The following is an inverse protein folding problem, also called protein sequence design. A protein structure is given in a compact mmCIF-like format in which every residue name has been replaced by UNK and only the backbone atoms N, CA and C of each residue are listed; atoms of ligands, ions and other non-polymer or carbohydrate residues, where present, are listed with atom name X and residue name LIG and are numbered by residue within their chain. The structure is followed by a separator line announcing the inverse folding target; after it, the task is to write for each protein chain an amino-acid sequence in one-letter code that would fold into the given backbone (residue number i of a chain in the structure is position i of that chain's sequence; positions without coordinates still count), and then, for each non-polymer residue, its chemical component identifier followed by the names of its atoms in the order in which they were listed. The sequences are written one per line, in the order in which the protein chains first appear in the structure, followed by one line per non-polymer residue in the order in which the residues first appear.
data_IF_323431028889
#
_entry.id   IF_323431028889
#
_cell.length_a   1.000
_cell.length_b   1.000
_cell.length_c   1.000
_cell.angle_alpha   90.00
_cell.angle_beta   90.00
_cell.angle_gamma   90.00
#
_symmetry.space_group_name_H-M   'P 1'
#
loop_
_entity.id
_entity.type
_entity.pdbx_description
1 polymer ?
#
# COMPACT_ATOMS: atom_id res chain seq x y z
N UNK A 1 30.74 -11.48 -27.68
CA UNK A 1 29.96 -10.66 -27.79
C UNK A 1 29.16 -9.93 -26.47
N UNK A 2 28.94 -9.08 -25.94
CA UNK A 2 28.54 -8.21 -24.67
C UNK A 2 27.21 -8.14 -25.09
N UNK A 3 26.82 -8.81 -24.00
CA UNK A 3 25.21 -9.24 -24.49
C UNK A 3 24.70 -7.71 -23.40
N UNK A 4 24.03 -7.40 -24.29
CA UNK A 4 23.75 -5.63 -24.09
C UNK A 4 22.84 -5.28 -22.75
N UNK A 5 22.95 -6.40 -21.90
CA UNK A 5 21.64 -6.28 -20.57
C UNK A 5 21.05 -5.54 -19.80
N UNK A 6 20.01 -4.97 -20.04
CA UNK A 6 19.33 -3.87 -19.73
C UNK A 6 19.37 -3.48 -18.63
N UNK A 7 19.39 -2.98 -17.48
CA UNK A 7 19.70 -2.53 -15.90
C UNK A 7 18.22 -3.04 -15.85
N UNK A 8 17.80 -3.91 -15.39
CA UNK A 8 16.40 -4.31 -14.37
C UNK A 8 16.37 -3.17 -13.29
N UNK A 9 15.33 -2.71 -13.28
CA UNK A 9 14.88 -1.92 -11.91
C UNK A 9 13.41 -2.03 -11.62
N UNK A 10 13.09 -2.14 -10.10
CA UNK A 10 12.26 -2.92 -9.19
C UNK A 10 11.12 -1.54 -8.82
N UNK A 11 10.01 -1.53 -9.51
CA UNK A 11 8.95 -0.38 -8.93
C UNK A 11 8.00 -0.96 -7.99
N UNK A 12 7.78 -0.31 -7.21
CA UNK A 12 6.71 -0.53 -6.56
C UNK A 12 5.43 0.56 -6.51
N UNK A 13 4.48 0.43 -5.61
CA UNK A 13 3.28 1.51 -5.65
C UNK A 13 3.68 2.86 -5.62
N UNK A 14 5.17 3.14 -4.74
CA UNK A 14 5.52 4.54 -3.92
C UNK A 14 6.05 5.42 -5.13
N UNK A 15 6.50 4.56 -6.46
CA UNK A 15 7.45 5.17 -7.25
C UNK A 15 6.18 5.47 -8.42
N UNK A 16 5.16 4.61 -8.42
CA UNK A 16 3.88 4.64 -9.86
C UNK A 16 3.10 6.22 -9.44
N UNK A 17 3.16 6.09 -7.33
CA UNK A 17 2.43 7.46 -7.20
C UNK A 17 3.40 8.48 -7.35
N UNK A 18 4.25 8.48 -7.38
CA UNK A 18 5.44 9.46 -7.32
C UNK A 18 4.78 10.36 -8.81
N UNK A 19 5.40 9.36 -9.81
CA UNK A 19 5.12 9.62 -11.37
C UNK A 19 4.24 10.08 -11.88
N UNK A 20 2.77 9.21 -10.71
CA UNK A 20 1.63 9.73 -11.31
C UNK A 20 0.81 11.17 -11.31
N UNK A 21 1.92 11.54 -10.34
CA UNK A 21 1.56 13.10 -9.56
C UNK A 21 1.60 14.58 -10.94
N UNK A 22 0.77 14.80 -11.08
CA UNK A 22 0.34 16.00 -12.12
C UNK A 22 1.30 17.30 -12.22
N UNK A 23 1.48 17.68 -10.58
CA UNK A 23 2.02 18.34 -9.92
C UNK A 23 2.48 18.63 -8.82
N UNK A 24 3.76 18.93 -7.93
CA UNK A 24 4.54 17.91 -7.22
C UNK A 24 5.40 19.88 -6.46
N UNK A 25 4.83 20.48 -5.13
CA UNK A 25 5.02 21.59 -4.57
C UNK A 25 6.36 21.64 -3.89
N UNK A 26 6.99 20.07 -3.35
CA UNK A 26 7.87 19.75 -2.44
C UNK A 26 9.15 20.21 -3.10
N UNK A 27 9.96 20.55 -3.04
CA UNK A 27 11.27 21.29 -3.57
C UNK A 27 11.94 19.64 -3.73
N UNK A 28 12.45 18.30 -2.66
CA UNK A 28 12.91 17.59 -2.41
C UNK A 28 12.51 16.57 -3.40
N UNK A 29 10.62 16.42 -3.01
CA UNK A 29 9.87 15.52 -3.80
C UNK A 29 10.09 15.89 -5.71
N UNK A 30 9.92 17.08 -6.35
CA UNK A 30 10.24 17.49 -7.04
C UNK A 30 11.57 17.17 -8.48
N UNK A 31 12.66 17.32 -7.39
CA UNK A 31 13.53 16.42 -7.87
C UNK A 31 13.50 14.99 -8.01
N UNK A 32 13.14 14.45 -7.52
CA UNK A 32 12.61 12.90 -7.42
C UNK A 32 11.45 12.22 -8.18
N UNK A 33 10.40 13.23 -8.68
CA UNK A 33 9.94 13.04 -9.73
C UNK A 33 10.14 13.85 -11.21
N UNK A 34 11.17 14.38 -11.38
CA UNK A 34 11.81 14.76 -12.85
C UNK A 34 12.94 13.78 -12.48
N UNK A 35 13.44 12.98 -11.66
CA UNK A 35 14.42 11.92 -12.50
C UNK A 35 13.54 10.57 -12.77
N UNK A 36 12.09 10.14 -11.93
CA UNK A 36 11.24 9.54 -12.07
C UNK A 36 10.77 9.40 -13.52
N UNK A 37 10.35 10.37 -13.74
CA UNK A 37 10.13 10.88 -15.00
C UNK A 37 11.18 10.58 -16.65
N UNK A 38 12.04 10.78 -16.41
CA UNK A 38 13.35 10.95 -16.88
C UNK A 38 13.58 9.03 -17.25
N UNK A 39 13.75 8.26 -16.01
CA UNK A 39 13.71 6.90 -16.22
C UNK A 39 12.56 6.48 -16.96
N UNK A 40 11.29 6.88 -16.51
CA UNK A 40 10.59 5.87 -17.37
C UNK A 40 10.50 6.69 -18.73
N UNK A 41 11.35 7.68 -19.41
CA UNK A 41 11.42 7.82 -20.79
C UNK A 41 12.13 7.07 -21.22
N UNK A 42 13.72 6.77 -20.39
CA UNK A 42 14.61 5.72 -20.87
C UNK A 42 13.62 4.71 -20.99
N UNK A 43 12.99 3.65 -20.42
CA UNK A 43 12.06 2.54 -20.13
C UNK A 43 11.06 2.67 -21.46
N UNK A 44 10.93 3.52 -22.20
CA UNK A 44 9.51 3.96 -23.47
C UNK A 44 10.72 3.52 -24.40
N UNK A 45 12.22 4.17 -24.13
CA UNK A 45 12.87 4.17 -25.12
C UNK A 45 13.92 2.69 -25.29
N UNK A 46 13.71 1.44 -24.97
CA UNK A 46 13.78 0.28 -24.11
C UNK A 46 15.57 0.57 -23.80
N UNK A 47 16.31 1.92 -22.97
CA UNK A 47 17.29 1.37 -22.24
C UNK A 47 17.48 1.04 -20.98
N UNK A 48 16.18 0.96 -20.19
CA UNK A 48 16.36 0.83 -19.12
C UNK A 48 14.89 -0.60 -19.09
N UNK A 49 15.11 -1.72 -18.20
CA UNK A 49 13.70 -2.40 -17.77
C UNK A 49 13.46 -2.12 -16.45
N UNK A 50 12.10 -1.93 -16.32
CA UNK A 50 10.57 -1.65 -15.40
C UNK A 50 10.42 -2.45 -15.29
N UNK A 51 10.47 -2.96 -13.62
CA UNK A 51 9.59 -4.48 -13.65
C UNK A 51 8.98 -4.35 -12.39
N UNK A 52 8.15 -5.10 -12.06
CA UNK A 52 7.44 -5.67 -10.94
C UNK A 52 6.90 -6.61 -10.90
N UNK A 53 6.54 -7.24 -9.19
CA UNK A 53 5.64 -8.45 -8.72
C UNK A 53 4.00 -7.97 -9.24
N UNK A 54 3.64 -8.73 -9.37
CA UNK A 54 1.68 -8.86 -9.89
C UNK A 54 1.25 -8.82 -7.96
N UNK A 55 2.08 -9.92 -7.52
CA UNK A 55 1.25 -10.26 -6.22
C UNK A 55 1.69 -9.19 -4.84
N UNK A 56 2.86 -8.54 -5.29
CA UNK A 56 3.05 -7.46 -4.27
C UNK A 56 2.57 -6.54 -4.23
N UNK A 57 2.43 -5.98 -5.91
CA UNK A 57 1.65 -4.34 -6.53
C UNK A 57 0.27 -4.52 -5.86
N UNK A 58 -0.04 -5.89 -6.14
CA UNK A 58 -1.88 -5.74 -5.61
C UNK A 58 -2.05 -5.64 -3.96
N UNK A 59 -1.00 -6.20 -3.51
CA UNK A 59 -1.43 -5.63 -2.13
C UNK A 59 -1.16 -4.46 -1.37
N UNK A 60 -0.46 -3.81 -2.50
CA UNK A 60 0.23 -2.58 -1.97
C UNK A 60 -1.40 -1.50 -3.00
N UNK A 61 -2.33 -2.12 -3.62
CA UNK A 61 -2.81 -1.30 -4.19
C UNK A 61 -3.67 -1.42 -2.83
N UNK A 62 -4.33 -2.14 -2.87
CA UNK A 62 -5.27 -3.16 -1.70
C UNK A 62 -4.90 -1.98 -0.62
N UNK A 63 -3.62 -1.78 -0.31
CA UNK A 63 -3.31 -1.30 1.29
C UNK A 63 -3.66 0.40 1.21
N UNK A 64 -2.94 0.47 -0.17
CA UNK A 64 -2.49 2.27 -0.10
C UNK A 64 -4.30 2.99 -0.69
N UNK A 65 -4.78 2.13 -1.60
CA UNK A 65 -5.89 2.75 -2.20
C UNK A 65 -7.78 2.84 -0.81
N UNK A 66 -7.19 2.02 0.01
CA UNK A 66 -7.71 1.89 1.00
C UNK A 66 -7.85 2.68 1.97
N UNK A 67 -6.66 3.27 2.28
CA UNK A 67 -6.04 4.71 3.24
C UNK A 67 -6.89 5.68 2.08
N UNK A 68 -6.93 5.37 1.48
CA UNK A 68 -7.43 6.81 0.34
C UNK A 68 -9.19 7.20 0.51
N UNK A 69 -9.58 5.83 1.47
CA UNK A 69 -11.17 5.56 1.44
C UNK A 69 -11.45 4.22 0.24
N UNK A 70 -10.85 4.16 -0.56
CA UNK A 70 -11.47 3.31 -1.95
C UNK A 70 -11.20 2.00 -1.41
N UNK A 71 -12.67 0.97 -1.30
CA UNK A 71 -12.80 -0.39 -1.03
C UNK A 71 -12.13 -1.15 -2.03
N UNK A 72 -10.81 -1.30 -2.32
CA UNK A 72 -10.08 -2.36 -2.77
C UNK A 72 -10.72 -3.96 -2.29
N UNK A 73 -10.85 -5.14 -2.58
CA UNK A 73 -11.35 -6.05 -2.20
C UNK A 73 -10.45 -7.37 -3.51
N UNK A 74 -10.28 -6.65 -4.65
CA UNK A 74 -9.72 -7.79 -5.70
C UNK A 74 -8.85 -6.68 -6.63
N UNK A 75 -7.89 -7.08 -6.76
CA UNK A 75 -7.56 -6.06 -8.09
C UNK A 75 -7.54 -5.88 -9.10
N UNK A 76 -7.96 -7.54 -9.60
CA UNK A 76 -8.73 -7.27 -11.51
C UNK A 76 -9.56 -6.29 -11.64
N UNK A 77 -10.31 -5.62 -10.67
CA UNK A 77 -11.62 -4.68 -10.66
C UNK A 77 -11.35 -2.99 -10.42
N UNK A 78 -9.84 -2.78 -10.51
CA UNK A 78 -9.62 -1.47 -9.73
C UNK A 78 -10.52 -0.07 -9.92
N UNK A 79 -9.82 -0.31 -11.53
CA UNK A 79 -10.82 0.58 -11.79
C UNK A 79 -12.26 0.67 -12.13
N UNK A 80 -12.96 -0.70 -11.87
CA UNK A 80 -14.48 -0.71 -11.39
C UNK A 80 -14.85 -0.31 -10.08
N UNK A 81 -13.50 -0.30 -9.28
CA UNK A 81 -13.81 0.10 -8.01
C UNK A 81 -13.38 1.16 -7.86
N UNK A 82 -12.68 2.48 -8.76
CA UNK A 82 -12.25 3.96 -8.78
C UNK A 82 -14.03 4.27 -9.30
N UNK A 83 -14.57 3.62 -10.28
CA UNK A 83 -15.93 4.30 -10.85
C UNK A 83 -16.78 4.21 -10.41
N UNK A 84 -17.02 3.10 -9.22
CA UNK A 84 -18.07 2.75 -8.21
C UNK A 84 -17.89 3.94 -7.00
N UNK A 85 -16.88 4.19 -6.38
CA UNK A 85 -16.62 5.28 -5.66
C UNK A 85 -16.52 6.57 -6.27
N UNK A 86 -16.50 7.00 -7.19
CA UNK A 86 -16.33 7.81 -7.93
C UNK A 86 -17.66 8.99 -7.51
N UNK A 87 -19.33 7.65 -8.38
CA UNK A 87 -20.10 7.78 -7.88
C UNK A 87 -20.60 8.31 -6.62
N UNK A 88 -20.02 8.73 -5.82
CA UNK A 88 -20.25 9.26 -4.16
C UNK A 88 -19.77 10.10 -4.08
N UNK A 89 -20.91 11.02 -3.52
CA UNK A 89 -20.95 12.48 -3.29
C UNK A 89 -19.65 12.83 -2.83
N UNK A 90 -18.91 12.41 -1.95
CA UNK A 90 -17.77 12.46 -1.29
C UNK A 90 -16.69 12.28 -1.79
N UNK A 91 -16.19 12.01 -3.33
CA UNK A 91 -15.85 11.37 -3.69
C UNK A 91 -14.64 12.91 -4.17
N UNK A 92 -13.22 12.43 -4.13
CA UNK A 92 -12.73 13.52 -4.89
C UNK A 92 -12.02 12.93 -6.21
N UNK A 93 -12.69 13.91 -7.01
CA UNK A 93 -12.17 13.50 -8.67
C UNK A 93 -11.09 13.50 -8.59
N UNK A 94 -9.78 14.74 -8.15
CA UNK A 94 -8.69 14.85 -8.79
C UNK A 94 -7.71 13.20 -8.16
N UNK A 95 -8.68 12.34 -6.86
CA UNK A 95 -7.92 11.51 -6.44
C UNK A 95 -8.18 10.61 -7.03
N UNK A 96 -9.24 10.55 -7.80
CA UNK A 96 -9.80 9.20 -8.72
C UNK A 96 -8.87 9.17 -9.74
N UNK A 97 -8.63 10.28 -10.36
CA UNK A 97 -7.97 10.53 -11.40
C UNK A 97 -6.32 10.45 -11.66
N UNK A 98 -5.61 10.60 -10.26
CA UNK A 98 -4.63 10.07 -9.82
C UNK A 98 -4.35 8.71 -9.41
N UNK A 99 -5.28 8.01 -9.38
CA UNK A 99 -5.33 6.84 -9.26
C UNK A 99 -5.39 5.58 -10.56
N UNK A 100 -6.54 6.17 -11.46
CA UNK A 100 -6.93 6.01 -12.54
C UNK A 100 -4.71 6.14 -13.32
N UNK A 101 -4.04 7.24 -13.04
CA UNK A 101 -2.76 7.24 -13.64
C UNK A 101 -1.83 6.50 -13.01
N UNK A 102 -1.85 5.91 -11.54
CA UNK A 102 -0.91 4.84 -11.47
C UNK A 102 -1.46 3.36 -12.13
N UNK A 103 -2.91 3.21 -12.26
CA UNK A 103 -2.37 1.79 -13.10
C UNK A 103 -2.41 1.60 -14.58
N UNK A 104 -2.90 3.00 -14.90
CA UNK A 104 -2.01 3.27 -16.43
C UNK A 104 -0.34 2.97 -16.57
N UNK A 105 0.29 3.73 -15.61
CA UNK A 105 1.32 3.19 -15.70
C UNK A 105 1.36 1.97 -15.19
N UNK A 106 1.04 0.73 -13.83
CA UNK A 106 0.89 -0.37 -13.55
C UNK A 106 1.22 -0.86 -14.56
N UNK A 107 0.08 -0.62 -15.58
CA UNK A 107 -0.02 -1.71 -17.07
C UNK A 107 1.15 -1.31 -17.88
N UNK A 108 2.14 -0.79 -17.90
CA UNK A 108 3.03 -0.51 -18.97
C UNK A 108 4.14 -1.09 -18.35
N UNK A 109 4.23 -2.03 -16.97
CA UNK A 109 5.16 -2.95 -16.63
C UNK A 109 5.33 -4.21 -17.02
N UNK A 110 6.52 -3.98 -17.00
CA UNK A 110 6.91 -5.81 -17.31
C UNK A 110 6.96 -6.55 -16.13
N UNK A 111 6.04 -7.56 -16.05
CA UNK A 111 6.09 -8.21 -14.97
C UNK A 111 6.76 -9.54 -14.61
N UNK A 112 7.57 -9.67 -13.19
CA UNK A 112 8.26 -10.56 -12.95
C UNK A 112 7.24 -11.85 -12.70
N UNK A 113 7.03 -12.97 -13.24
CA UNK A 113 6.00 -13.67 -12.72
C UNK A 113 7.02 -14.96 -12.18
N UNK A 114 6.76 -14.72 -10.68
CA UNK A 114 7.04 -15.90 -9.97
C UNK A 114 6.47 -16.64 -9.65
N UNK A 115 5.96 -17.43 -10.73
CA UNK A 115 5.41 -18.55 -11.12
C UNK A 115 6.04 -19.59 -11.49
N UNK A 116 7.01 -19.67 -11.78
CA UNK A 116 8.13 -20.79 -12.15
C UNK A 116 8.65 -21.86 -11.57
N UNK A 117 7.30 -22.30 -10.65
CA UNK A 117 7.44 -24.17 -10.43
C UNK A 117 8.81 -24.25 -10.51
N UNK A 118 10.07 -24.21 -9.12
CA UNK A 118 11.14 -24.54 -9.46
C UNK A 118 12.17 -24.00 -7.99
N UNK A 119 11.16 -22.99 -7.49
CA UNK A 119 11.94 -22.54 -5.96
C UNK A 119 10.92 -22.43 -4.80
N UNK A 120 10.77 -23.38 -4.15
CA UNK A 120 9.53 -23.66 -3.29
C UNK A 120 9.06 -22.82 -2.28
N UNK A 121 8.10 -22.40 -2.22
CA UNK A 121 7.25 -21.34 -1.19
C UNK A 121 8.25 -21.33 0.31
N UNK A 122 8.72 -22.06 0.70
CA UNK A 122 9.82 -21.59 1.70
C UNK A 122 11.40 -20.68 1.46
N UNK A 123 11.89 -20.24 -0.03
CA UNK A 123 12.53 -19.44 -0.13
C UNK A 123 11.75 -17.81 0.15
N UNK A 124 10.86 -17.29 -0.41
CA UNK A 124 10.14 -16.08 0.20
C UNK A 124 10.40 -16.26 1.83
N UNK A 125 9.28 -17.12 2.35
CA UNK A 125 10.00 -16.30 3.93
C UNK A 125 11.11 -16.52 4.49
N UNK A 126 12.10 -17.41 3.97
CA UNK A 126 13.75 -17.28 4.76
C UNK A 126 14.04 -15.72 3.99
N UNK A 127 14.08 -14.85 2.70
CA UNK A 127 14.61 -13.75 2.28
C UNK A 127 13.49 -12.70 3.34
N UNK A 128 12.64 -12.61 2.81
CA UNK A 128 11.87 -11.67 3.89
C UNK A 128 12.60 -11.71 5.54
N UNK A 129 12.62 -13.23 6.26
CA UNK A 129 12.98 -12.91 7.00
C UNK A 129 14.58 -12.05 7.64
N UNK A 130 15.47 -12.49 6.51
CA UNK A 130 16.84 -12.11 6.55
C UNK A 130 17.02 -10.65 6.26
N UNK A 131 16.31 -10.10 5.67
CA UNK A 131 15.76 -8.80 4.96
C UNK A 131 15.59 -8.17 6.21
N UNK A 132 13.95 -8.59 7.05
CA UNK A 132 13.76 -8.28 8.00
C UNK A 132 14.79 -7.92 9.31
N UNK A 133 15.09 -9.29 9.88
CA UNK A 133 16.38 -9.16 10.42
C UNK A 133 17.47 -7.99 10.36
N UNK A 134 17.83 -7.84 9.42
CA UNK A 134 18.74 -6.66 9.07
C UNK A 134 18.27 -5.36 9.04
N UNK A 135 17.08 -5.14 8.32
CA UNK A 135 16.55 -3.79 7.91
C UNK A 135 15.44 -3.13 9.05
N UNK A 136 14.91 -4.08 10.23
CA UNK A 136 14.32 -3.68 11.39
C UNK A 136 15.33 -3.38 12.24
N UNK A 137 15.43 -2.29 12.65
CA UNK A 137 15.69 -2.15 14.47
C UNK A 137 15.37 -3.24 15.14
N UNK A 138 16.05 -3.93 16.33
CA UNK A 138 15.43 -4.57 17.54
C UNK A 138 14.42 -3.97 17.87
N UNK A 139 13.31 -4.65 18.36
CA UNK A 139 12.68 -3.57 19.04
C UNK A 139 12.87 -3.75 20.12
N UNK A 140 12.60 -2.10 20.56
CA UNK A 140 12.28 -1.61 21.65
C UNK A 140 10.75 -2.17 21.94
N UNK A 141 10.86 -3.17 22.99
CA UNK A 141 10.09 -3.74 23.92
C UNK A 141 8.93 -2.91 24.23
N UNK A 142 7.87 -2.43 23.15
CA UNK A 142 7.08 -1.53 23.59
C UNK A 142 6.76 -0.62 22.39
N UNK A 143 7.37 -0.81 21.26
CA UNK A 143 7.28 -0.17 20.26
C UNK A 143 6.09 -0.23 19.34
N UNK A 144 5.49 -1.28 19.34
CA UNK A 144 4.16 -1.68 18.60
C UNK A 144 3.07 -0.81 18.94
N UNK A 145 2.77 0.23 19.64
CA UNK A 145 1.29 0.90 19.23
C UNK A 145 1.07 2.32 19.52
N UNK A 146 1.78 2.85 18.25
CA UNK A 146 1.41 4.05 18.11
C UNK A 146 0.29 4.58 19.16
N UNK A 147 -0.15 5.80 19.60
CA UNK A 147 -1.06 6.54 20.51
C UNK A 147 -2.17 6.68 18.98
N UNK A 148 -1.59 6.70 18.42
CA UNK A 148 -2.56 6.74 16.70
C UNK A 148 -3.01 5.78 16.28
N UNK A 149 -2.59 4.65 16.62
CA UNK A 149 -2.92 3.27 15.80
C UNK A 149 -4.44 2.55 17.08
N UNK A 150 -3.55 3.24 18.39
CA UNK A 150 -4.87 2.89 19.29
C UNK A 150 -6.56 3.55 19.55
N UNK A 151 -5.95 5.26 18.79
CA UNK A 151 -7.28 6.09 18.86
C UNK A 151 -7.94 5.64 17.47
N UNK A 152 -7.09 5.18 16.41
CA UNK A 152 -7.80 4.89 14.87
C UNK A 152 -8.68 3.31 15.46
N UNK A 153 -7.78 2.54 16.05
CA UNK A 153 -9.05 1.60 16.25
C UNK A 153 -9.87 1.51 17.11
N UNK A 154 -9.59 2.71 18.58
CA UNK A 154 -11.29 2.74 19.00
C UNK A 154 -12.25 3.82 18.42
N UNK A 155 -11.88 4.85 17.49
CA UNK A 155 -12.83 4.95 16.37
C UNK A 155 -13.74 4.27 15.56
N UNK A 156 -12.58 2.68 15.18
CA UNK A 156 -13.49 2.09 14.37
C UNK A 156 -14.27 0.82 15.13
N UNK A 157 -13.89 1.12 16.42
CA UNK A 157 -14.84 -0.06 17.28
C UNK A 157 -16.61 0.85 17.43
N UNK A 158 -15.96 1.91 17.81
CA UNK A 158 -17.45 2.92 18.41
C UNK A 158 -18.26 2.93 16.83
N UNK A 159 -17.53 3.35 15.69
CA UNK A 159 -17.97 2.83 14.27
C UNK A 159 -18.90 1.58 14.39
N UNK A 160 -18.33 0.63 14.58
CA UNK A 160 -18.67 -0.69 14.29
C UNK A 160 -20.00 -1.42 15.55
N UNK A 161 -19.63 0.03 16.55
CA UNK A 161 -21.40 -0.72 17.61
C UNK A 161 -22.54 0.53 16.68
N UNK A 162 -22.05 1.45 16.63
CA UNK A 162 -23.00 2.31 15.55
C UNK A 162 -23.52 2.15 14.48
N UNK A 163 -23.27 0.69 13.66
CA UNK A 163 -23.47 0.09 12.60
C UNK A 163 -25.32 0.53 12.44
N UNK A 164 -25.76 -0.22 13.79
CA UNK A 164 -27.20 -0.14 13.37
C UNK A 164 -28.16 0.80 13.51
N UNK A 165 -27.45 2.13 14.03
CA UNK A 165 -27.93 3.52 14.07
C UNK A 165 -28.50 4.11 12.84
N UNK A 166 -27.10 3.82 11.33
CA UNK A 166 -26.88 3.69 9.82
C UNK A 166 -28.12 2.69 9.07
N UNK A 167 -27.50 1.44 9.23
CA UNK A 167 -27.80 0.46 8.63
C UNK A 167 -29.22 -0.36 9.07
N UNK A 168 -29.91 -0.44 8.22
CA UNK A 168 -30.91 -0.81 7.97
C UNK A 168 -31.02 -2.67 8.58
N UNK A 169 -31.74 -2.89 9.39
CA UNK A 169 -31.09 -4.81 8.78
C UNK A 169 -31.24 -5.63 7.43
N UNK A 170 -32.55 -5.05 6.79
CA UNK A 170 -32.47 -6.20 5.29
C UNK A 170 -31.65 -5.46 4.02
N UNK A 171 -31.11 -4.05 4.44
CA UNK A 171 -30.19 -3.68 3.94
C UNK A 171 -28.92 -3.86 4.11
N UNK A 172 -28.16 -4.42 5.58
CA UNK A 172 -27.20 -4.98 6.21
C UNK A 172 -27.34 -6.09 5.76
N UNK A 173 -28.28 -7.37 5.43
CA UNK A 173 -28.19 -9.04 5.28
C UNK A 173 -28.03 -8.73 3.44
N UNK A 174 -28.71 -8.01 2.79
CA UNK A 174 -28.61 -7.63 1.61
C UNK A 174 -27.32 -7.19 0.51
N UNK A 175 -26.86 -6.91 1.56
CA UNK A 175 -25.73 -5.95 0.83
C UNK A 175 -24.74 -6.21 0.00
N UNK A 176 -24.42 -6.22 -1.10
CA UNK A 176 -23.79 -6.78 -2.32
C UNK A 176 -23.06 -5.56 -2.66
N UNK A 177 -22.73 -4.31 -2.45
CA UNK A 177 -22.09 -3.20 -2.82
C UNK A 177 -21.72 -2.28 -1.84
N UNK A 178 -20.64 -1.84 -1.69
CA UNK A 178 -19.64 -0.99 -0.64
C UNK A 178 -21.01 0.26 -0.62
N UNK A 179 -21.47 0.47 0.51
CA UNK A 179 -22.39 1.61 0.52
C UNK A 179 -21.31 3.01 1.45
N UNK A 180 -20.36 3.55 0.44
CA UNK A 180 -19.53 4.81 0.86
C UNK A 180 -20.28 5.87 1.47
N UNK A 181 -21.56 6.21 1.45
CA UNK A 181 -22.41 7.45 2.01
C UNK A 181 -23.04 6.80 3.22
N UNK A 182 -23.13 5.36 3.78
CA UNK A 182 -23.94 4.70 4.51
C UNK A 182 -22.11 4.51 5.43
N UNK A 183 -21.47 4.46 5.36
CA UNK A 183 -19.89 4.33 6.06
C UNK A 183 -19.86 5.21 6.25
N UNK A 184 -19.72 6.55 5.30
CA UNK A 184 -19.14 8.03 5.84
C UNK A 184 -20.31 8.64 6.96
N UNK A 185 -21.87 8.42 6.53
CA UNK A 185 -23.11 8.74 8.13
C UNK A 185 -22.13 7.75 9.66
N UNK A 186 -21.73 7.39 9.55
CA UNK A 186 -21.00 6.00 10.93
C UNK A 186 -20.43 7.29 10.95
N UNK A 187 -19.02 7.03 10.23
CA UNK A 187 -18.63 8.18 10.90
C UNK A 187 -18.38 9.45 11.12
N UNK A 188 -19.64 10.25 10.70
CA UNK A 188 -19.39 11.26 10.75
C UNK A 188 -20.37 11.53 12.29
N UNK A 189 -21.19 10.81 12.81
CA UNK A 189 -21.56 10.29 13.34
C UNK A 189 -20.74 9.88 14.88
N UNK A 190 -19.36 9.58 14.66
CA UNK A 190 -18.46 8.95 15.86
C UNK A 190 -17.30 9.97 15.75
N UNK A 191 -16.72 10.18 14.78
CA UNK A 191 -15.51 11.04 14.93
C UNK A 191 -15.61 12.31 16.20
N UNK A 192 -16.82 13.22 16.43
CA UNK A 192 -16.90 14.07 17.30
C UNK A 192 -16.78 13.41 18.40
N UNK A 193 -16.74 12.65 18.59
CA UNK A 193 -16.57 12.01 20.34
C UNK A 193 -15.54 11.94 20.61
N UNK A 194 -14.13 11.58 19.11
CA UNK A 194 -12.74 11.49 19.04
C UNK A 194 -12.21 12.88 18.80
N UNK A 195 -12.66 13.95 18.78
CA UNK A 195 -11.99 15.28 18.55
C UNK A 195 -12.05 15.90 17.19
N UNK A 196 -12.13 14.70 16.63
CA UNK A 196 -11.75 15.08 15.06
C UNK A 196 -13.07 15.45 13.97
N UNK A 197 -13.10 16.64 12.86
CA UNK A 197 -14.17 16.98 12.03
C UNK A 197 -14.30 15.73 11.31
N UNK A 198 -15.62 15.86 10.78
CA UNK A 198 -15.93 14.94 9.54
C UNK A 198 -15.89 15.69 8.50
N UNK A 199 -14.98 15.63 7.92
CA UNK A 199 -14.18 16.75 6.74
C UNK A 199 -13.53 15.52 5.44
N UNK A 200 -13.76 15.83 4.41
CA UNK A 200 -12.70 14.81 3.40
C UNK A 200 -11.81 15.99 2.96
N UNK A 201 -11.71 16.84 3.39
CA UNK A 201 -10.53 18.22 3.23
C UNK A 201 -10.27 18.62 4.49
N UNK A 202 -8.57 19.40 4.00
CA UNK A 202 -8.19 19.99 5.50
C UNK A 202 -7.35 18.83 5.75
N UNK A 203 -7.20 19.32 7.49
CA UNK A 203 -6.31 18.75 8.21
C UNK A 203 -6.58 17.55 8.70
N UNK A 204 -7.62 16.84 8.72
CA UNK A 204 -8.43 15.47 9.38
C UNK A 204 -8.56 14.58 7.82
N UNK A 205 -8.50 15.12 6.35
CA UNK A 205 -9.03 14.44 5.85
C UNK A 205 -8.08 13.41 5.63
N UNK A 206 -6.74 13.46 5.73
CA UNK A 206 -5.95 11.90 5.14
C UNK A 206 -6.59 10.99 6.55
N UNK A 207 -6.69 11.43 7.78
CA UNK A 207 -7.45 10.25 8.76
C UNK A 207 -8.57 9.70 8.57
N UNK A 208 -9.54 10.66 8.20
CA UNK A 208 -11.13 10.27 7.81
C UNK A 208 -10.92 9.48 6.20
N UNK A 209 -10.24 9.84 5.17
CA UNK A 209 -10.29 8.94 4.44
C UNK A 209 -9.75 7.84 4.88
N UNK A 210 -8.82 7.39 5.53
CA UNK A 210 -8.28 6.26 5.82
C UNK A 210 -9.08 5.50 6.41
N UNK A 211 -10.22 5.93 7.79
CA UNK A 211 -11.22 5.12 8.65
C UNK A 211 -12.15 4.75 7.44
N UNK A 212 -12.59 5.76 6.61
CA UNK A 212 -13.23 5.18 5.52
C UNK A 212 -13.12 4.07 5.40
N UNK A 213 -11.78 3.87 4.85
CA UNK A 213 -11.08 2.57 3.92
C UNK A 213 -11.51 1.49 4.75
N UNK A 214 -11.24 1.57 5.77
CA UNK A 214 -10.74 0.64 6.83
C UNK A 214 -12.62 0.14 7.31
N UNK A 215 -13.28 1.23 7.72
CA UNK A 215 -14.63 1.09 7.79
C UNK A 215 -14.91 0.37 6.71
N UNK A 216 -15.16 0.57 5.58
CA UNK A 216 -15.53 -0.33 4.91
C UNK A 216 -15.24 -1.81 4.55
N UNK A 217 -13.60 -1.86 5.10
CA UNK A 217 -13.60 -3.13 5.29
C UNK A 217 -14.05 -4.04 6.41
N UNK A 218 -14.06 -3.47 7.45
CA UNK A 218 -15.05 -4.00 9.00
C UNK A 218 -16.39 -4.36 8.30
N UNK A 219 -17.02 -3.24 7.97
CA UNK A 219 -18.46 -3.58 7.25
C UNK A 219 -18.67 -5.07 6.57
N UNK A 220 -17.76 -4.91 5.35
CA UNK A 220 -17.94 -6.66 4.30
C UNK A 220 -17.40 -7.62 5.21
N UNK A 221 -16.36 -7.15 6.31
CA UNK A 221 -15.91 -8.66 6.84
C UNK A 221 -17.02 -8.80 8.01
N UNK A 222 -17.58 -7.74 8.79
CA UNK A 222 -18.48 -8.11 9.89
C UNK A 222 -19.92 -8.59 9.05
N UNK A 223 -20.42 -7.64 7.62
CA UNK A 223 -21.48 -8.48 7.20
C UNK A 223 -21.44 -10.32 6.65
N UNK A 224 -20.52 -10.71 6.56
CA UNK A 224 -20.12 -12.03 6.02
C UNK A 224 -20.13 -12.85 7.19
N UNK A 225 -19.55 -12.39 8.26
CA UNK A 225 -19.54 -13.06 10.15
C UNK A 225 -20.51 -13.08 10.83
N UNK A 226 -21.69 -11.66 10.45
CA UNK A 226 -22.73 -11.61 11.50
C UNK A 226 -23.46 -10.76 10.94
N UNK A 227 -24.65 -11.63 10.26
CA UNK A 227 -25.65 -11.14 9.28
C UNK A 227 -26.56 -10.42 10.25
N UNK A 228 -26.52 -9.78 11.25
CA UNK A 228 -27.27 -9.01 12.33
C UNK A 228 -26.62 -7.98 12.95
N UNK A 229 -27.59 -6.59 12.88
CA UNK A 229 -27.15 -5.73 14.33
C UNK A 229 -27.98 -5.47 15.17
N UNK A 230 -27.26 -5.03 16.02
CA UNK A 230 -26.00 -4.83 16.42
C UNK A 230 -25.20 -6.02 16.01
N UNK A 231 -24.23 -5.84 15.90
CA UNK A 231 -22.85 -6.51 16.52
C UNK A 231 -22.44 -6.60 17.81
N UNK A 232 -22.30 -7.84 18.10
CA UNK A 232 -21.84 -8.51 20.03
C UNK A 232 -20.12 -7.50 19.63
N UNK A 233 -19.78 -7.00 20.47
CA UNK A 233 -18.76 -6.62 21.47
C UNK A 233 -17.47 -7.70 21.23
N UNK A 234 -17.31 -8.90 21.65
CA UNK A 234 -16.43 -9.84 20.76
C UNK A 234 -16.27 -10.11 19.04
N UNK A 235 -17.47 -9.82 18.63
CA UNK A 235 -17.81 -9.74 17.47
C UNK A 235 -17.02 -8.66 16.71
N UNK A 236 -17.13 -7.57 17.42
CA UNK A 236 -16.48 -6.30 16.91
C UNK A 236 -14.86 -6.69 16.81
N UNK A 237 -14.53 -6.62 18.50
CA UNK A 237 -13.57 -7.21 18.40
C UNK A 237 -12.33 -8.23 17.14
N UNK A 238 -13.17 -9.28 17.13
CA UNK A 238 -12.79 -10.36 16.07
C UNK A 238 -12.71 -9.76 14.90
N UNK A 239 -13.29 -8.71 14.22
CA UNK A 239 -13.16 -8.30 13.17
C UNK A 239 -12.33 -7.24 13.12
N UNK A 240 -12.11 -6.11 13.62
CA UNK A 240 -11.45 -5.59 13.77
C UNK A 240 -9.75 -5.76 14.03
N UNK A 241 -9.74 -7.24 14.98
CA UNK A 241 -8.27 -7.46 14.49
C UNK A 241 -7.78 -8.09 13.20
N UNK A 242 -8.76 -8.88 12.26
CA UNK A 242 -8.63 -8.71 10.98
C UNK A 242 -8.18 -8.11 9.95
N UNK A 243 -9.14 -6.71 10.02
CA UNK A 243 -8.59 -5.57 9.78
C UNK A 243 -7.27 -5.09 10.04
N UNK A 244 -6.83 -4.81 11.13
CA UNK A 244 -5.76 -4.68 11.51
C UNK A 244 -4.33 -5.34 11.38
N UNK A 245 -4.67 -6.67 11.08
CA UNK A 245 -3.78 -7.58 10.53
C UNK A 245 -3.61 -7.26 8.96
N UNK A 246 -4.74 -7.41 8.31
CA UNK A 246 -4.64 -7.33 6.67
C UNK A 246 -4.30 -6.32 6.07
N UNK A 247 -4.81 -5.15 6.61
CA UNK A 247 -4.76 -3.31 6.08
C UNK A 247 -3.62 -2.67 6.55
N UNK A 248 -3.16 -2.51 8.23
CA UNK A 248 -2.50 -1.78 8.63
C UNK A 248 -1.34 -1.94 8.70
N UNK A 249 -0.52 -2.61 7.49
CA UNK A 249 0.41 -3.01 7.23
C UNK A 249 1.38 -1.71 7.68
N UNK A 250 2.59 -2.19 7.93
CA UNK A 250 3.98 -1.00 7.96
C UNK A 250 4.52 -0.76 6.82
N UNK A 251 4.71 0.38 6.40
CA UNK A 251 5.60 0.37 4.55
C UNK A 251 6.83 -0.43 4.74
N UNK A 252 7.24 -0.27 6.00
CA UNK A 252 8.33 -1.30 6.19
C UNK A 252 8.48 -2.65 5.95
N UNK A 253 7.08 -3.17 6.19
CA UNK A 253 7.17 -4.55 6.40
C UNK A 253 6.63 -4.85 4.57
N UNK A 254 6.24 -3.94 4.00
CA UNK A 254 6.05 -3.69 2.72
C UNK A 254 7.76 -3.42 1.76
N UNK A 255 8.25 -3.06 2.08
CA UNK A 255 9.74 -2.30 1.44
C UNK A 255 10.32 -4.06 1.59
N UNK A 256 10.21 -4.28 2.76
CA UNK A 256 11.08 -5.76 3.47
C UNK A 256 10.73 -7.08 2.27
N UNK A 257 9.23 -7.17 1.70
CA UNK A 257 8.73 -7.86 0.89
C UNK A 257 9.33 -7.80 -0.53
N UNK A 258 9.21 -6.70 -0.88
CA UNK A 258 9.54 -6.02 -2.32
C UNK A 258 11.33 -6.44 -2.77
N UNK A 259 12.39 -5.94 -1.44
CA UNK A 259 13.59 -6.41 -1.18
C UNK A 259 13.49 -7.66 -1.37
N UNK A 260 13.26 -8.49 -0.78
CA UNK A 260 13.19 -9.92 -0.91
C UNK A 260 13.32 -10.51 -2.40
N UNK A 261 11.53 -10.03 -2.93
CA UNK A 261 11.28 -10.38 -4.37
C UNK A 261 12.35 -9.87 -4.84
N UNK A 262 13.13 -8.93 -4.90
CA UNK A 262 14.14 -8.13 -5.74
C UNK A 262 14.84 -9.71 -6.13
N UNK A 263 15.56 -9.71 -4.72
CA UNK A 263 17.01 -10.15 -4.18
C UNK A 263 16.59 -11.74 -4.80
N UNK A 264 15.67 -12.28 -5.05
CA UNK A 264 14.83 -13.89 -5.29
C UNK A 264 15.17 -13.32 -7.17
N UNK A 265 14.62 -12.35 -7.75
CA UNK A 265 14.41 -12.48 -9.17
C UNK A 265 15.58 -12.02 -9.63
N UNK A 266 16.40 -11.82 -8.86
CA UNK A 266 18.00 -11.59 -9.37
C UNK A 266 17.86 -9.43 -9.48
N UNK A 267 17.12 -9.08 -9.27
CA UNK A 267 16.97 -7.35 -10.02
C UNK A 267 18.54 -6.73 -9.72
N UNK A 268 18.56 -5.94 -10.21
CA UNK A 268 19.71 -4.83 -10.13
C UNK A 268 19.45 -3.74 -9.41
N UNK A 269 18.64 -3.11 -9.58
CA UNK A 269 18.15 -2.15 -8.33
C UNK A 269 16.41 -2.08 -8.23
N UNK A 270 16.13 -1.52 -7.15
CA UNK A 270 15.07 -1.47 -6.29
C UNK A 270 14.69 0.07 -6.42
N UNK A 271 13.67 0.68 -6.70
CA UNK A 271 13.87 2.14 -6.79
C UNK A 271 12.56 2.42 -5.58
N UNK A 272 13.10 3.43 -4.68
CA UNK A 272 12.17 3.69 -3.26
C UNK A 272 11.84 5.16 -3.55
N UNK A 273 10.98 5.85 -3.00
CA UNK A 273 11.20 7.29 -2.45
C UNK A 273 11.94 7.71 -0.89
N UNK A 274 11.97 6.11 -0.31
CA UNK A 274 12.34 6.43 1.00
C UNK A 274 14.18 6.31 1.59
N UNK A 275 14.56 7.71 1.41
CA UNK A 275 16.01 7.60 1.69
C UNK A 275 16.60 6.93 2.78
N UNK A 276 15.63 7.30 3.81
CA UNK A 276 16.10 6.25 4.90
C UNK A 276 16.51 4.85 4.79
N UNK A 277 15.90 3.91 3.78
CA UNK A 277 15.39 2.74 3.45
C UNK A 277 16.55 2.63 2.28
N UNK A 278 17.02 3.22 1.40
CA UNK A 278 18.29 3.53 0.72
C UNK A 278 19.08 3.57 1.19
N UNK A 279 19.10 4.06 2.28
CA UNK A 279 20.89 4.51 3.16
C UNK A 279 20.87 3.14 4.08
N UNK A 280 19.99 3.24 4.50
CA UNK A 280 20.17 1.80 5.74
C UNK A 280 20.11 0.53 5.20
N UNK A 281 19.76 0.32 4.04
CA UNK A 281 20.44 -0.68 3.02
C UNK A 281 21.63 -0.83 2.78
N UNK A 282 21.87 -0.13 2.14
CA UNK A 282 23.42 0.52 1.57
C UNK A 282 24.27 0.10 2.60
N UNK A 283 24.01 0.64 3.72
CA UNK A 283 24.77 0.14 5.29
C UNK A 283 25.10 -0.68 5.40
N UNK A 284 23.77 -1.85 5.64
CA UNK A 284 23.64 -2.87 6.17
C UNK A 284 23.79 -4.21 4.82
N UNK A 285 24.01 -3.97 4.04
CA UNK A 285 24.19 -4.97 2.77
C UNK A 285 25.17 -5.87 2.60
N UNK A 286 26.32 -5.64 3.70
CA UNK A 286 27.39 -6.94 3.94
C UNK A 286 26.89 -7.36 4.71
N UNK A 287 25.99 -7.34 5.62
CA UNK A 287 25.02 -8.01 6.88
C UNK A 287 24.88 -9.27 6.19
N UNK A 288 23.54 -8.78 5.43
CA UNK A 288 22.47 -9.31 4.52
C UNK A 288 23.27 -10.35 3.36
N UNK A 289 24.74 -10.08 2.86
CA UNK A 289 25.17 -11.04 2.04
C UNK A 289 25.95 -11.79 3.09
N UNK A 290 26.37 -11.76 4.41
CA UNK A 290 26.86 -12.15 5.22
C UNK A 290 25.63 -13.86 5.87
N UNK A 291 24.54 -12.94 6.28
CA UNK A 291 23.45 -13.64 6.69
C UNK A 291 22.52 -14.55 5.22
N UNK A 292 22.98 -14.23 4.14
CA UNK A 292 21.97 -14.94 3.09
C UNK A 292 23.31 -15.58 2.33
N UNK A 293 24.45 -15.97 2.87
CA UNK A 293 25.78 -16.50 2.24
C UNK A 293 26.02 -16.54 0.66
N UNK A 294 25.59 -15.41 0.18
CA UNK A 294 25.50 -15.49 -1.16
C UNK A 294 26.00 -13.91 -0.75
N UNK A 295 26.10 -13.80 -2.41
CA UNK A 295 26.93 -12.37 -3.11
C UNK A 295 25.60 -11.75 -3.47
N UNK A 296 25.32 -10.50 -3.17
CA UNK A 296 23.98 -9.78 -3.52
C UNK A 296 24.48 -8.57 -4.47
N UNK A 297 24.33 -7.97 -5.90
CA UNK A 297 24.05 -7.42 -6.37
C UNK A 297 22.98 -6.28 -6.68
N UNK A 298 21.97 -6.43 -5.66
CA UNK A 298 20.75 -5.45 -6.05
C UNK A 298 21.17 -4.22 -5.00
N UNK A 299 20.94 -3.22 -5.45
CA UNK A 299 21.13 -1.56 -4.95
C UNK A 299 19.72 -0.96 -4.40
N UNK A 300 19.73 -0.56 -3.21
CA UNK A 300 18.01 -0.20 -3.07
C UNK A 300 18.42 1.82 -3.57
N UNK A 301 18.03 2.64 -4.32
CA UNK A 301 18.35 3.68 -4.96
C UNK A 301 16.91 4.68 -5.01
N UNK A 302 17.48 5.84 -4.62
CA UNK A 302 16.57 6.91 -5.13
C UNK A 302 16.31 7.04 -6.80
N UNK A 303 15.31 7.62 -7.37
CA UNK A 303 15.16 7.78 -8.59
C UNK A 303 16.38 8.78 -8.93
N UNK A 304 16.44 9.86 -7.72
CA UNK A 304 17.75 11.36 -8.45
C UNK A 304 19.35 10.15 -8.68
N UNK A 305 19.14 9.18 -7.89
CA UNK A 305 20.64 8.20 -7.73
C UNK A 305 20.22 7.48 -8.81
N UNK A 306 19.56 6.89 -8.91
CA UNK A 306 19.55 6.04 -10.47
C UNK A 306 19.84 7.01 -11.82
N UNK A 307 19.17 8.27 -12.01
CA UNK A 307 19.17 8.48 -12.95
C UNK A 307 20.50 9.09 -13.37
N UNK A 308 21.33 9.97 -11.78
CA UNK A 308 22.85 10.04 -12.43
C UNK A 308 23.65 8.76 -12.42
N UNK A 309 23.37 7.49 -12.31
CA UNK A 309 24.32 6.34 -13.02
C UNK A 309 24.01 5.79 -14.30
N UNK A 310 22.68 5.96 -14.94
CA UNK A 310 22.21 5.87 -16.09
C UNK A 310 22.84 7.13 -17.19
N UNK A 311 23.23 7.93 -16.92
CA UNK A 311 23.75 9.38 -17.54
C UNK A 311 25.41 9.45 -17.68
#
# INVERSE_FOLDING_TARGET
MADNRRTSVYVDYHILDLIARTRVSDEALLAEWKAGRSIWDRYRHETVSLVTSVDEMELDFVIQMNRGGLCVTDTFQITDNIDNFERWEGADHTDTEHWRAIVELYDQLEVISGHDDIIGEHAHPHYCEQVARVLKEEPAEDAGRSAAFDEQTAILRDCAAALHDVYDMQLWADLKHIQYGLNWRVLESVLPRHSHSATLHGEDAALNKNLLGLLNRLVNIGKKSCPRLPMQDRHIDFVLDIVRKKYCQKDIDRNISHIAHSLRNGIDCYLTTDGQLAEKFAERKQNLQLALGTSIHLEVLRPTELERRLG
#
